data_IF_867409689015
#
_entry.id   IF_867409689015
#
_cell.length_a   1.000
_cell.length_b   1.000
_cell.length_c   1.000
_cell.angle_alpha   90.00
_cell.angle_beta   90.00
_cell.angle_gamma   90.00
#
_symmetry.space_group_name_H-M   'P 1'
#
loop_
_entity.id
_entity.type
_entity.pdbx_description
1 polymer ?
#
# COMPACT_ATOMS: atom_id res chain seq x y z
N UNK A 1 5.86 9.35 -6.96
CA UNK A 1 4.42 9.21 -7.31
C UNK A 1 4.73 10.59 -8.19
N UNK A 2 4.83 11.55 -7.93
CA UNK A 2 4.99 12.98 -9.43
C UNK A 2 5.77 12.69 -10.59
N UNK A 3 6.95 11.63 -10.48
CA UNK A 3 7.45 11.41 -11.72
C UNK A 3 6.57 10.42 -12.57
N UNK A 4 6.05 9.58 -12.19
CA UNK A 4 5.00 8.80 -12.72
C UNK A 4 3.78 9.14 -14.00
N UNK A 5 3.17 10.24 -12.85
CA UNK A 5 1.79 11.07 -13.69
C UNK A 5 2.02 12.04 -14.69
N UNK A 6 3.64 12.67 -14.31
CA UNK A 6 3.76 13.77 -15.41
C UNK A 6 3.47 14.90 -14.13
N UNK A 7 4.67 16.03 -14.51
CA UNK A 7 4.24 16.98 -14.07
C UNK A 7 3.30 18.16 -13.71
N UNK A 8 2.44 17.68 -14.49
CA UNK A 8 0.95 18.39 -14.93
C UNK A 8 0.04 17.70 -13.52
N UNK A 9 0.24 16.42 -12.91
CA UNK A 9 -0.96 15.94 -12.10
C UNK A 9 -0.78 16.28 -10.62
N UNK A 10 -1.72 16.93 -10.51
CA UNK A 10 -2.41 17.40 -9.01
C UNK A 10 -2.04 16.07 -8.59
N UNK A 11 -1.86 15.80 -7.12
CA UNK A 11 -2.22 15.09 -6.24
C UNK A 11 -2.91 15.33 -5.22
N UNK A 12 -3.95 14.22 -4.68
CA UNK A 12 -4.87 13.99 -3.52
C UNK A 12 -4.75 15.05 -2.32
N UNK A 13 -4.79 15.70 -1.76
CA UNK A 13 -4.45 15.86 -0.48
C UNK A 13 -4.71 15.06 0.68
N UNK A 14 -4.50 14.45 1.78
CA UNK A 14 -4.69 13.52 2.73
C UNK A 14 -4.90 13.98 3.98
N UNK A 15 -6.20 13.92 4.04
CA UNK A 15 -6.44 14.71 6.09
C UNK A 15 -7.12 13.57 6.84
N UNK A 16 -5.78 13.56 8.33
CA UNK A 16 -6.11 13.05 9.10
C UNK A 16 -6.71 13.46 10.18
N UNK A 17 -7.65 12.56 10.56
CA UNK A 17 -8.77 12.55 11.61
C UNK A 17 -8.57 11.67 12.60
N UNK A 18 -9.30 11.91 13.99
CA UNK A 18 -9.52 11.20 14.91
C UNK A 18 -8.73 11.17 16.33
N UNK A 19 -8.50 10.21 16.41
CA UNK A 19 -7.47 10.11 17.51
C UNK A 19 -6.05 9.60 17.45
N UNK A 20 -5.75 10.88 16.71
CA UNK A 20 -4.00 10.71 16.26
C UNK A 20 -3.13 10.50 17.77
N UNK A 21 -3.07 10.58 18.65
CA UNK A 21 -2.27 10.52 19.64
C UNK A 21 -2.51 8.81 20.29
N UNK A 22 -3.57 7.94 19.46
CA UNK A 22 -3.59 6.97 20.05
C UNK A 22 -2.13 5.88 20.02
N UNK A 23 -2.13 5.23 21.20
CA UNK A 23 -0.61 4.76 21.63
C UNK A 23 -1.44 3.30 21.51
N UNK A 24 -0.81 2.25 20.98
CA UNK A 24 -0.97 0.45 20.71
C UNK A 24 -0.09 -0.02 19.94
N UNK A 25 0.50 -1.39 20.62
CA UNK A 25 1.38 -2.55 20.16
C UNK A 25 0.89 -2.80 19.09
N UNK A 26 1.62 -2.83 17.66
CA UNK A 26 1.71 -3.01 16.16
C UNK A 26 3.17 -3.28 16.07
N UNK A 27 3.26 -4.30 15.15
CA UNK A 27 4.78 -4.06 14.28
C UNK A 27 4.49 -3.35 13.38
N UNK A 28 5.71 -2.14 13.78
CA UNK A 28 5.68 -1.02 12.58
C UNK A 28 5.78 -1.24 10.85
N UNK A 29 6.22 -2.12 10.72
CA UNK A 29 6.64 -1.86 9.42
C UNK A 29 5.40 -2.93 8.90
N UNK A 30 4.82 -3.72 9.31
CA UNK A 30 3.31 -4.40 8.67
C UNK A 30 2.37 -3.21 8.58
N UNK A 31 2.06 -2.02 9.90
CA UNK A 31 1.29 -1.30 9.68
C UNK A 31 1.81 -0.16 8.47
N UNK A 32 3.01 -0.32 8.30
CA UNK A 32 3.84 0.76 7.15
C UNK A 32 3.11 0.25 5.91
N UNK A 33 2.94 -1.05 5.57
CA UNK A 33 2.80 -1.37 4.67
C UNK A 33 1.36 -1.33 4.06
N UNK A 34 0.66 -1.81 5.01
CA UNK A 34 -0.68 -2.22 4.68
C UNK A 34 -1.27 -0.22 4.34
N UNK A 35 -0.85 0.43 5.18
CA UNK A 35 -1.16 1.44 5.21
C UNK A 35 -0.74 2.49 3.69
N UNK A 36 0.59 2.26 3.44
CA UNK A 36 1.58 2.02 2.46
C UNK A 36 0.67 1.65 0.85
N UNK A 37 -0.13 0.83 1.34
CA UNK A 37 -0.53 -0.19 -0.16
C UNK A 37 -1.85 0.34 -0.64
N UNK A 38 -2.63 0.91 0.58
CA UNK A 38 -4.16 1.59 1.14
C UNK A 38 -4.12 2.75 0.45
N UNK A 39 -3.13 3.65 0.99
CA UNK A 39 -2.74 5.35 0.48
C UNK A 39 -2.59 5.08 -1.36
N UNK A 40 -1.45 3.95 -1.45
CA UNK A 40 -1.09 3.94 -3.60
C UNK A 40 -2.57 3.64 -4.13
N UNK A 41 -3.62 2.71 -3.45
CA UNK A 41 -4.61 2.36 -4.21
C UNK A 41 -5.71 3.82 -4.20
N UNK A 42 -5.77 4.32 -3.19
CA UNK A 42 -7.13 5.65 -2.99
C UNK A 42 -6.45 6.68 -4.03
N UNK A 43 -4.75 6.84 -4.13
CA UNK A 43 -4.33 8.01 -4.84
C UNK A 43 -4.74 7.81 -5.94
N UNK A 44 -4.17 6.79 -6.66
CA UNK A 44 -4.36 5.81 -7.62
C UNK A 44 -5.53 6.08 -8.46
N UNK A 45 -6.70 5.87 -8.00
CA UNK A 45 -8.02 5.66 -7.55
C UNK A 45 -8.35 6.99 -8.31
N UNK A 46 -7.91 7.94 -6.82
CA UNK A 46 -8.44 8.99 -7.93
C UNK A 46 -8.08 10.21 -8.75
N UNK A 47 -6.58 9.90 -9.11
CA UNK A 47 -5.69 10.33 -10.04
C UNK A 47 -6.58 9.65 -11.20
N UNK A 48 -6.47 8.36 -11.31
CA UNK A 48 -7.33 8.05 -12.59
C UNK A 48 -8.81 8.15 -13.11
N UNK A 49 -9.25 8.26 -11.78
CA UNK A 49 -10.59 9.15 -12.03
C UNK A 49 -10.69 10.47 -12.69
N UNK A 50 -9.44 11.35 -12.24
CA UNK A 50 -9.78 12.68 -12.47
C UNK A 50 -9.22 12.86 -14.07
N UNK A 51 -8.14 12.38 -14.61
CA UNK A 51 -7.58 12.15 -16.02
C UNK A 51 -9.16 11.46 -16.95
N UNK A 52 -9.78 11.07 -16.54
CA UNK A 52 -11.38 10.66 -17.26
C UNK A 52 -12.09 11.01 -17.43
N UNK A 53 -12.22 12.36 -16.30
CA UNK A 53 -13.55 13.34 -16.11
C UNK A 53 -13.06 14.27 -16.87
N UNK A 54 -14.37 15.07 -17.14
CA UNK A 54 -14.53 16.42 -17.69
C UNK A 54 -13.74 17.84 -17.43
N UNK A 55 -13.22 18.03 -15.75
CA UNK A 55 -12.60 19.08 -15.05
C UNK A 55 -11.41 18.78 -14.58
N UNK A 56 -10.24 18.41 -15.90
CA UNK A 56 -8.48 18.63 -15.35
C UNK A 56 -8.06 19.59 -14.06
N UNK A 57 -9.15 20.68 -14.52
CA UNK A 57 -8.04 22.31 -13.68
C UNK A 57 -9.18 21.96 -12.43
N UNK A 58 -9.98 20.75 -12.08
CA UNK A 58 -10.44 20.95 -10.59
C UNK A 58 -9.33 20.36 -9.55
N UNK A 59 -8.64 20.57 -8.19
CA UNK A 59 -8.39 19.98 -7.46
C UNK A 59 -9.17 18.57 -7.30
N UNK A 60 -8.29 17.62 -7.44
CA UNK A 60 -8.63 16.22 -6.77
C UNK A 60 -9.44 16.28 -5.71
N UNK A 61 -10.50 15.43 -5.60
CA UNK A 61 -11.08 15.27 -3.98
C UNK A 61 -9.77 14.68 -2.81
N UNK A 62 -9.95 15.17 -1.72
CA UNK A 62 -9.07 14.65 -0.83
C UNK A 62 -9.23 12.89 -0.36
N UNK A 63 -8.57 12.39 0.31
CA UNK A 63 -8.60 11.41 1.05
C UNK A 63 -8.19 11.31 2.45
N UNK A 64 -9.11 10.74 3.33
CA UNK A 64 -9.95 10.73 4.52
C UNK A 64 -8.82 9.99 5.16
N UNK A 65 -7.94 9.76 5.68
CA UNK A 65 -7.95 8.89 6.81
C UNK A 65 -8.06 9.44 8.55
N UNK A 66 -8.90 8.17 8.55
CA UNK A 66 -9.46 8.44 10.29
C UNK A 66 -8.97 7.32 11.06
N UNK A 67 -8.32 7.98 12.35
CA UNK A 67 -8.24 6.86 13.62
C UNK A 67 -9.56 6.99 14.20
N UNK A 68 -9.48 6.04 14.74
CA UNK A 68 -10.48 5.66 15.99
C UNK A 68 -9.32 4.19 16.79
N UNK A 69 -9.76 5.03 18.18
CA UNK A 69 -9.10 3.99 19.30
C UNK A 69 -10.54 3.56 20.26
N UNK A 70 -10.84 2.64 19.90
CA UNK A 70 -11.89 1.95 21.44
C UNK A 70 -11.18 0.72 22.04
N UNK A 71 -12.06 0.72 23.27
CA UNK A 71 -11.51 -0.15 24.08
C UNK A 71 -10.89 -1.47 23.98
N UNK A 72 -11.13 -2.09 22.76
CA UNK A 72 -10.55 -3.50 22.40
C UNK A 72 -9.23 -3.37 20.71
N UNK A 73 -10.43 -2.21 20.49
CA UNK A 73 -9.19 -1.92 19.51
C UNK A 73 -8.97 -0.91 18.47
N UNK A 74 -7.74 -0.88 17.60
CA UNK A 74 -8.16 0.52 16.71
C UNK A 74 -8.57 0.42 15.76
N UNK A 75 -9.23 1.09 15.05
CA UNK A 75 -9.57 1.32 13.63
C UNK A 75 -8.91 2.37 12.99
N UNK A 76 -8.34 1.69 11.79
CA UNK A 76 -8.30 2.67 10.32
C UNK A 76 -8.82 3.10 9.82
N UNK A 77 -9.29 3.72 8.90
CA UNK A 77 -10.28 4.02 8.26
C UNK A 77 -9.75 4.94 6.62
N UNK A 78 -9.62 4.44 5.64
CA UNK A 78 -8.83 4.84 4.46
C UNK A 78 -10.23 5.06 3.52
N UNK A 79 -10.67 6.87 3.31
CA UNK A 79 -11.67 6.82 2.29
C UNK A 79 -11.24 7.62 1.48
N UNK A 80 -11.28 7.22 -0.16
CA UNK A 80 -11.30 8.21 -0.91
C UNK A 80 -12.71 8.18 -1.90
N UNK A 81 -12.60 9.41 -2.92
CA UNK A 81 -13.20 9.21 -4.21
C UNK A 81 -12.86 9.06 -5.82
N UNK A 82 -12.77 7.93 -5.51
CA UNK A 82 -11.77 7.34 -6.65
C UNK A 82 -12.20 6.70 -7.46
N UNK A 83 -13.73 6.60 -7.80
CA UNK A 83 -14.67 6.02 -8.36
C UNK A 83 -15.19 4.67 -8.20
N UNK A 84 -14.28 4.18 -6.76
CA UNK A 84 -15.10 2.84 -6.02
C UNK A 84 -14.32 1.48 -7.31
N UNK A 85 -14.65 0.13 -6.68
CA UNK A 85 -14.44 -0.59 -7.61
C UNK A 85 -15.51 -1.63 -8.36
N UNK A 86 -15.23 -1.97 -9.93
CA UNK A 86 -16.09 -2.70 -10.52
C UNK A 86 -16.76 -4.07 -10.12
N UNK A 87 -17.65 -3.92 -10.65
CA UNK A 87 -18.19 -5.54 -9.86
C UNK A 87 -18.06 -6.65 -10.20
N UNK A 88 -17.31 -6.64 -11.65
CA UNK A 88 -16.48 -7.80 -12.05
C UNK A 88 -15.21 -8.43 -11.38
N UNK A 89 -14.50 -6.99 -10.52
CA UNK A 89 -13.68 -7.27 -10.07
C UNK A 89 -13.77 -7.61 -9.07
N UNK A 90 -15.04 -7.01 -7.73
CA UNK A 90 -15.20 -7.49 -6.31
C UNK A 90 -14.91 -9.03 -5.93
N UNK A 91 -15.37 -9.88 -6.93
CA UNK A 91 -15.18 -11.76 -6.01
C UNK A 91 -13.62 -11.83 -6.39
N UNK A 92 -12.75 -11.31 -6.68
CA UNK A 92 -11.55 -11.35 -7.25
C UNK A 92 -10.56 -10.54 -6.44
N UNK A 93 -11.41 -9.82 -5.53
CA UNK A 93 -10.20 -8.63 -4.41
C UNK A 93 -8.85 -8.87 -3.85
N UNK A 94 -9.18 -10.10 -3.25
CA UNK A 94 -8.60 -10.80 -2.27
C UNK A 94 -7.95 -11.86 -2.67
N UNK A 95 -7.64 -12.54 -4.14
CA UNK A 95 -7.15 -12.96 -4.80
C UNK A 95 -5.78 -12.25 -5.76
N UNK A 96 -4.69 -13.01 -5.46
CA UNK A 96 -3.35 -12.86 -5.33
C UNK A 96 -2.73 -12.59 -7.16
N UNK A 97 -3.38 -13.86 -7.40
CA UNK A 97 -3.36 -13.60 -9.11
C UNK A 97 -4.85 -14.45 -10.17
N UNK A 98 -5.68 -14.16 -9.89
CA UNK A 98 -7.58 -14.68 -10.33
C UNK A 98 -8.34 -13.19 -10.38
N UNK A 99 -8.88 -13.65 -11.76
CA UNK A 99 -9.94 -13.01 -12.09
C UNK A 99 -9.63 -11.65 -13.70
N UNK A 100 -10.23 -11.09 -13.86
CA UNK A 100 -10.61 -10.25 -15.49
C UNK A 100 -9.22 -9.64 -15.84
N UNK A 101 -8.01 -9.46 -14.50
CA UNK A 101 -7.03 -8.94 -14.95
C UNK A 101 -5.51 -9.94 -14.67
N UNK A 102 -5.76 -11.03 -14.30
CA UNK A 102 -4.96 -12.22 -14.35
C UNK A 102 -3.68 -12.24 -15.10
N UNK A 103 -4.07 -12.16 -16.44
CA UNK A 103 -2.94 -11.66 -17.90
C UNK A 103 -2.15 -10.74 -17.47
N UNK A 104 -2.56 -9.27 -17.16
CA UNK A 104 -1.87 -8.43 -17.01
C UNK A 104 -0.84 -8.48 -15.84
N UNK A 105 -1.23 -9.02 -14.96
CA UNK A 105 -0.81 -9.11 -13.71
C UNK A 105 0.69 -10.23 -13.69
N UNK A 106 0.58 -11.21 -14.56
CA UNK A 106 1.50 -11.59 -14.99
C UNK A 106 2.70 -11.40 -15.78
N UNK A 107 2.06 -10.69 -16.39
CA UNK A 107 2.93 -9.24 -17.53
C UNK A 107 3.79 -8.49 -16.64
N UNK A 108 3.37 -8.17 -15.94
CA UNK A 108 3.44 -7.02 -15.06
C UNK A 108 4.93 -7.46 -13.93
N UNK A 109 4.63 -9.03 -13.58
CA UNK A 109 5.30 -9.95 -12.71
C UNK A 109 6.64 -9.89 -13.92
N UNK A 110 6.79 -10.34 -14.96
CA UNK A 110 8.01 -9.78 -15.44
C UNK A 110 8.51 -8.84 -15.53
N UNK A 111 8.54 -7.99 -15.31
CA UNK A 111 9.38 -6.97 -15.23
C UNK A 111 9.86 -6.36 -13.64
N UNK A 112 9.10 -7.30 -12.46
CA UNK A 112 9.84 -7.29 -11.57
C UNK A 112 11.46 -7.83 -11.37
N UNK A 113 12.83 -7.03 -11.22
CA UNK A 113 13.85 -7.44 -11.21
C UNK A 113 13.86 -8.75 -10.48
N UNK A 114 14.39 -9.60 -10.85
CA UNK A 114 14.68 -10.88 -10.17
C UNK A 114 15.69 -10.89 -8.84
N UNK A 115 14.34 -10.80 -7.44
CA UNK A 115 15.40 -10.99 -6.48
C UNK A 115 15.97 -12.54 -6.76
N UNK A 116 17.06 -12.81 -6.83
CA UNK A 116 17.96 -14.03 -5.99
C UNK A 116 18.10 -14.35 -4.96
N UNK A 117 17.42 -15.01 -4.10
CA UNK A 117 16.94 -15.56 -2.63
C UNK A 117 18.86 -16.29 -2.21
N UNK A 118 19.61 -14.94 -2.90
CA UNK A 118 21.07 -16.11 -2.03
C UNK A 118 21.17 -14.52 -1.29
N UNK A 119 21.58 -15.23 0.05
CA UNK A 119 21.82 -13.97 1.38
C UNK A 119 23.09 -13.51 1.46
N UNK A 120 23.90 -12.98 -0.14
CA UNK A 120 24.99 -12.11 -0.21
C UNK A 120 24.32 -10.85 -0.94
N UNK A 121 23.01 -10.76 -1.50
CA UNK A 121 22.79 -9.64 -2.34
C UNK A 121 21.98 -8.81 -1.37
N UNK A 122 21.91 -8.08 0.22
CA UNK A 122 21.32 -7.74 0.89
C UNK A 122 22.27 -5.99 0.95
N UNK A 123 22.75 -6.01 -0.12
CA UNK A 123 23.34 -4.74 -0.68
C UNK A 123 23.18 -4.39 -2.33
N UNK A 124 22.20 -3.74 -1.68
CA UNK A 124 21.40 -2.97 -3.34
C UNK A 124 22.55 -2.08 -3.35
N UNK A 125 23.66 -2.21 -4.27
CA UNK A 125 24.23 -1.01 -5.27
C UNK A 125 23.61 -0.55 -6.23
N UNK A 126 23.37 0.98 -5.97
CA UNK A 126 22.70 2.03 -6.86
C UNK A 126 22.84 1.75 -8.07
N UNK A 127 23.85 0.29 -8.49
CA UNK A 127 24.12 1.16 -9.91
C UNK A 127 23.04 0.22 -11.30
N UNK A 128 21.91 -0.10 -10.95
CA UNK A 128 20.71 -0.48 -11.61
C UNK A 128 19.82 0.34 -11.95
N UNK A 129 20.02 1.93 -12.49
CA UNK A 129 19.34 3.24 -13.29
C UNK A 129 19.87 3.97 -13.89
N UNK A 130 20.03 3.48 -15.51
CA UNK A 130 20.77 4.40 -16.08
C UNK A 130 19.74 5.50 -16.99
N UNK A 131 19.64 6.50 -15.99
CA UNK A 131 18.61 7.86 -16.01
C UNK A 131 18.77 9.00 -15.19
N UNK A 132 19.51 9.08 -14.43
CA UNK A 132 19.14 10.42 -13.31
C UNK A 132 20.55 11.13 -13.47
N UNK A 133 21.24 11.71 -14.66
CA UNK A 133 22.21 12.31 -13.98
C UNK A 133 21.41 13.74 -13.61
N UNK A 134 21.56 14.51 -12.58
CA UNK A 134 21.47 15.88 -12.18
C UNK A 134 22.36 16.35 -10.72
N UNK A 135 23.32 16.80 -10.69
CA UNK A 135 24.36 17.01 -10.31
C UNK A 135 23.94 17.68 -8.51
N UNK A 136 25.29 16.71 -8.22
CA UNK A 136 26.05 17.06 -6.61
C UNK A 136 27.29 17.63 -6.77
N UNK A 137 27.61 18.22 -7.23
CA UNK A 137 29.30 18.60 -7.16
C UNK A 137 29.79 18.50 -5.48
N UNK A 138 31.14 17.45 -5.45
CA UNK A 138 31.79 17.52 -4.12
C UNK A 138 32.38 18.50 -3.13
N UNK A 139 32.06 18.05 -1.61
CA UNK A 139 32.11 18.90 -0.72
C UNK A 139 32.11 17.77 0.55
N UNK A 140 33.07 18.01 1.11
CA UNK A 140 33.47 17.59 2.09
C UNK A 140 33.06 17.19 3.71
N UNK A 141 33.90 16.18 4.10
CA UNK A 141 33.68 15.68 5.56
C UNK A 141 33.04 16.42 6.45
N UNK A 142 31.75 15.76 7.24
CA UNK A 142 31.85 15.75 8.71
C UNK A 142 30.36 14.74 9.32
N UNK A 143 30.55 13.61 10.24
CA UNK A 143 29.67 13.41 10.87
C UNK A 143 28.83 12.13 10.57
N UNK A 144 28.84 11.06 11.70
CA UNK A 144 27.85 9.95 11.46
C UNK A 144 26.83 10.52 11.87
N UNK A 145 25.72 10.82 10.91
CA UNK A 145 24.57 11.10 11.52
C UNK A 145 23.38 10.37 10.26
N UNK A 146 23.38 9.02 10.17
CA UNK A 146 22.62 8.43 9.24
C UNK A 146 21.93 7.99 10.08
N UNK A 147 20.35 8.66 9.95
CA UNK A 147 18.99 7.97 9.97
C UNK A 147 18.74 6.66 9.41
N UNK A 148 19.32 5.52 9.83
CA UNK A 148 18.96 4.26 9.97
C UNK A 148 17.97 4.06 9.23
N UNK A 149 17.44 4.39 7.38
CA UNK A 149 16.31 3.76 7.04
C UNK A 149 16.21 2.41 6.84
N UNK A 150 15.39 1.87 7.96
CA UNK A 150 15.87 0.41 8.43
C UNK A 150 15.13 -0.58 7.05
N UNK A 151 16.03 -0.55 6.20
CA UNK A 151 15.53 -1.80 5.03
C UNK A 151 15.09 -2.91 5.38
N UNK A 152 13.51 -3.10 5.51
CA UNK A 152 12.39 -4.38 5.90
C UNK A 152 12.94 -5.55 4.77
N UNK A 153 12.73 -6.67 4.65
CA UNK A 153 12.15 -7.56 3.36
C UNK A 153 11.38 -6.52 2.70
N UNK A 154 10.21 -6.08 2.95
CA UNK A 154 8.45 -5.13 2.59
C UNK A 154 9.18 -3.60 2.20
N UNK A 155 10.22 -2.92 2.15
CA UNK A 155 10.66 -2.00 1.77
C UNK A 155 10.80 -1.80 -0.19
N UNK A 156 11.17 -3.06 -0.36
CA UNK A 156 11.37 -3.08 -1.75
C UNK A 156 9.97 -3.54 -2.50
N UNK A 157 8.73 -4.30 -1.94
CA UNK A 157 7.26 -4.16 -2.58
C UNK A 157 6.58 -2.82 -2.29
N UNK A 158 6.91 -1.80 -1.73
CA UNK A 158 6.77 -0.38 -0.86
C UNK A 158 7.11 0.84 -1.87
N UNK A 159 8.83 0.46 -2.23
CA UNK A 159 9.08 1.02 -3.03
C UNK A 159 8.66 1.54 -4.53
N UNK A 160 8.59 0.00 -4.88
CA UNK A 160 8.33 -0.13 -6.31
C UNK A 160 7.46 0.80 -6.99
N UNK A 161 7.49 1.37 -8.40
CA UNK A 161 7.21 1.92 -9.56
C UNK A 161 5.44 1.77 -9.49
N UNK A 162 4.95 3.42 -9.13
CA UNK A 162 3.21 3.50 -9.04
C UNK A 162 2.25 2.59 -10.24
N UNK A 163 2.81 2.74 -11.90
CA UNK A 163 2.96 1.86 -12.12
C UNK A 163 2.76 0.29 -12.54
N UNK A 164 3.64 0.24 -11.72
CA UNK A 164 3.63 -1.50 -11.87
C UNK A 164 2.43 -2.46 -10.48
N UNK A 165 1.67 -2.77 -11.76
CA UNK A 165 0.16 -3.10 -11.11
C UNK A 165 0.42 -4.77 -10.88
N UNK A 166 1.45 -5.11 -9.40
CA UNK A 166 1.74 -6.83 -9.24
C UNK A 166 -0.25 -7.67 -9.08
N UNK A 167 -0.95 -6.65 -8.09
CA UNK A 167 -2.13 -7.51 -7.83
C UNK A 167 -2.00 -8.18 -6.44
N UNK A 168 -0.82 -7.81 -5.63
CA UNK A 168 -0.53 -8.40 -4.52
C UNK A 168 -1.03 -7.49 -3.25
N UNK A 169 -0.79 -6.32 -3.44
CA UNK A 169 -1.24 -5.64 -2.24
C UNK A 169 -1.98 -5.89 -1.07
N UNK A 170 -3.67 -5.78 -1.65
CA UNK A 170 -4.65 -5.53 -0.69
C UNK A 170 -5.02 -7.43 -0.11
N UNK A 171 -4.44 -8.11 -1.19
CA UNK A 171 -4.20 -9.86 -0.30
C UNK A 171 -2.93 -10.48 0.59
N UNK A 172 -1.80 -9.46 0.34
CA UNK A 172 -0.72 -9.22 1.41
C UNK A 172 -1.12 -8.62 2.48
N UNK A 173 -1.73 -7.30 2.49
CA UNK A 173 -2.48 -6.24 3.35
C UNK A 173 -3.07 -6.93 4.50
N UNK A 174 -4.09 -7.73 3.83
CA UNK A 174 -4.94 -8.16 4.97
C UNK A 174 -4.61 -9.71 5.47
N UNK A 175 -3.26 -10.52 4.93
CA UNK A 175 -2.76 -11.52 5.66
C UNK A 175 -2.24 -10.33 6.42
N UNK A 176 -1.68 -9.48 6.40
CA UNK A 176 -0.91 -8.85 7.63
C UNK A 176 -1.54 -8.51 8.47
N UNK A 177 -2.97 -8.05 8.11
CA UNK A 177 -3.85 -7.55 9.57
C UNK A 177 -4.47 -8.64 10.22
N UNK A 178 -4.76 -10.15 9.25
CA UNK A 178 -5.22 -11.46 10.26
C UNK A 178 -4.38 -12.09 10.66
N UNK A 179 -3.43 -12.09 10.32
CA UNK A 179 -1.83 -12.19 11.27
C UNK A 179 -2.14 -12.30 12.75
N UNK A 180 -1.99 -10.87 13.08
CA UNK A 180 -2.25 -10.38 14.51
C UNK A 180 -3.54 -9.92 15.25
N UNK A 181 -4.79 -11.10 14.37
CA UNK A 181 -6.05 -10.85 14.61
C UNK A 181 -6.38 -9.38 14.78
N UNK A 182 -6.22 -8.94 13.37
CA UNK A 182 -7.54 -7.79 13.38
C UNK A 182 -8.00 -8.14 12.15
N UNK A 183 -8.29 -7.38 10.88
CA UNK A 183 -9.05 -7.40 9.67
C UNK A 183 -9.13 -6.20 9.06
N UNK A 184 -9.38 -6.39 7.77
CA UNK A 184 -8.96 -5.53 6.58
C UNK A 184 -10.57 -5.46 5.44
N UNK A 185 -11.07 -4.66 5.55
CA UNK A 185 -12.83 -4.98 5.02
C UNK A 185 -12.35 -3.61 4.33
N UNK A 186 -12.95 -3.90 2.92
CA UNK A 186 -13.62 -2.68 1.78
C UNK A 186 -14.91 -2.83 1.49
N UNK A 187 -15.10 -1.91 1.53
CA UNK A 187 -16.71 -1.06 0.96
C UNK A 187 -16.60 -0.41 0.03
N UNK A 188 -16.89 -0.71 -1.38
CA UNK A 188 -16.82 -0.22 -2.41
C UNK A 188 -17.99 0.77 -2.80
N UNK A 189 -18.03 1.88 -3.34
CA UNK A 189 -19.44 2.63 -3.87
C UNK A 189 -19.29 3.03 -5.76
N UNK A 190 -19.48 2.05 -6.53
CA UNK A 190 -18.64 2.17 -7.78
C UNK A 190 -19.50 3.30 -8.17
N UNK A 191 -18.48 4.21 -8.37
CA UNK A 191 -19.10 5.38 -9.53
C UNK A 191 -18.87 6.32 -8.20
N UNK A 192 -18.86 6.34 -6.54
CA UNK A 192 -18.26 7.54 -5.71
C UNK A 192 -17.26 6.83 -5.42
N UNK A 193 -16.72 5.98 -4.83
CA UNK A 193 -15.20 6.25 -4.02
C UNK A 193 -15.56 5.05 -2.89
N UNK A 194 -14.10 4.43 -2.32
CA UNK A 194 -13.85 3.31 -1.20
C UNK A 194 -13.42 3.47 -0.23
N UNK A 195 -14.10 3.00 0.67
CA UNK A 195 -13.89 2.94 2.45
C UNK A 195 -12.91 2.03 2.54
N UNK A 196 -11.35 1.58 2.81
CA UNK A 196 -10.93 0.59 3.54
C UNK A 196 -10.49 0.63 5.07
N UNK A 197 -11.32 0.18 6.09
CA UNK A 197 -11.58 -0.17 7.39
C UNK A 197 -10.35 -1.50 7.52
N UNK A 198 -9.37 -1.05 8.21
CA UNK A 198 -8.19 -2.02 8.81
C UNK A 198 -8.61 -1.55 10.44
N UNK A 199 -8.66 -2.97 10.98
CA UNK A 199 -9.37 -3.30 12.44
C UNK A 199 -7.71 -3.53 13.18
N UNK A 200 -7.29 -2.96 14.01
CA UNK A 200 -6.26 -3.70 14.84
C UNK A 200 -6.79 -4.05 16.68
N UNK A 201 -5.94 -5.46 17.08
CA UNK A 201 -6.09 -5.66 18.41
C UNK A 201 -5.95 -4.91 19.01
N UNK A 202 -5.90 -4.38 20.24
CA UNK A 202 -5.66 -3.45 20.83
C UNK A 202 -4.29 -5.16 22.32
N UNK A 203 -5.16 -5.76 22.44
CA UNK A 203 -5.12 -6.57 23.69
C UNK A 203 -3.72 -7.47 23.74
N UNK A 204 -3.56 -7.56 22.53
CA UNK A 204 -2.05 -8.51 22.36
C UNK A 204 -2.51 -10.09 22.62
N UNK A 205 -3.68 -10.28 23.72
CA UNK A 205 -4.46 -11.77 24.15
C UNK A 205 -4.86 -12.33 23.18
N UNK A 206 -4.95 -12.09 22.04
CA UNK A 206 -4.96 -13.07 20.83
C UNK A 206 -3.69 -13.88 19.92
N UNK A 207 -3.83 -14.94 20.34
CA UNK A 207 -2.60 -15.89 19.97
C UNK A 207 -2.48 -15.91 18.05
N UNK A 208 -1.48 -15.24 17.15
CA UNK A 208 -1.32 -15.46 16.25
C UNK A 208 -2.03 -16.39 15.43
N UNK A 209 -2.54 -15.97 14.14
CA UNK A 209 -3.01 -17.40 13.71
C UNK A 209 -2.58 -18.24 12.43
N UNK A 210 -1.60 -18.91 13.05
CA UNK A 210 -1.30 -19.27 12.09
C UNK A 210 -2.05 -20.69 11.31
N UNK A 211 -2.63 -20.18 10.33
CA UNK A 211 -3.13 -21.11 9.48
C UNK A 211 -2.64 -22.14 8.94
N UNK A 212 -3.06 -23.45 9.97
CA UNK A 212 -2.30 -24.81 9.42
C UNK A 212 -3.01 -25.44 8.63
N UNK A 213 -1.94 -26.12 7.75
CA UNK A 213 -2.68 -26.82 6.64
C UNK A 213 -3.79 -27.69 6.48
N UNK A 214 -4.43 -28.20 7.45
CA UNK A 214 -5.80 -28.76 8.13
C UNK A 214 -6.99 -27.71 7.94
N UNK A 215 -7.47 -26.29 7.82
CA UNK A 215 -8.09 -25.28 7.59
C UNK A 215 -8.80 -25.13 5.83
N UNK A 216 -7.43 -25.52 4.75
CA UNK A 216 -6.87 -25.52 3.51
C UNK A 216 -7.98 -26.44 2.64
N UNK A 217 -8.13 -27.88 3.81
CA UNK A 217 -8.61 -29.05 2.90
C UNK A 217 -10.13 -28.66 2.97
N UNK A 218 -10.97 -27.93 3.44
CA UNK A 218 -12.31 -27.72 4.13
C UNK A 218 -12.92 -27.01 3.03
N UNK A 219 -12.87 -26.90 1.73
CA UNK A 219 -13.50 -26.50 1.00
C UNK A 219 -13.58 -26.64 -0.43
#
# INVERSE_FOLDING_TARGET
>A
MSATYGSTTIMPEIRLAGHLEATFPYILSHLEYIIGELLRNSIQAVVEKQRTGRNMNKPPPPIDVTVCEAPQHVIIRVSDQGGGIPRDILPYLWAFSKGPRSNQRLENLNQVPKMAATMQELRVTDEALPGLQGSAETIGNQGPSSTSTHETSLSSLTSRPPNLRLGMGLPLSRVYAEYWAGSLELHSLEGYGCDAFLQISKLGNKNEQLTMRASMDAI
#
